data_IF_488848403251
#
_entry.id   IF_488848403251
#
_cell.length_a   1.000
_cell.length_b   1.000
_cell.length_c   1.000
_cell.angle_alpha   90.00
_cell.angle_beta   90.00
_cell.angle_gamma   90.00
#
_symmetry.space_group_name_H-M   'P 1'
#
loop_
_entity.id
_entity.type
_entity.pdbx_description
1 polymer ?
#
# COMPACT_ATOMS: atom_id res chain seq x y z
N UNK A 1 -7.17 15.37 -36.16
CA UNK A 1 -6.89 13.81 -35.05
C UNK A 1 -6.46 14.42 -33.83
N UNK A 2 -7.51 14.07 -32.63
CA UNK A 2 -7.20 14.11 -31.21
C UNK A 2 -6.07 13.13 -30.90
N UNK A 3 -4.69 13.02 -29.71
CA UNK A 3 -3.69 12.74 -29.84
C UNK A 3 -4.86 11.63 -28.51
N UNK A 4 -4.19 10.44 -28.69
CA UNK A 4 -5.03 9.40 -27.74
C UNK A 4 -4.06 9.82 -26.71
N UNK A 5 -5.53 9.86 -25.36
CA UNK A 5 -5.24 9.61 -23.98
C UNK A 5 -4.58 8.92 -23.67
N UNK A 6 -2.94 8.96 -23.64
CA UNK A 6 -2.14 7.98 -22.89
C UNK A 6 -2.81 7.43 -21.67
N UNK A 7 -2.83 6.15 -21.32
CA UNK A 7 -3.66 5.47 -20.26
C UNK A 7 -2.91 5.64 -19.41
N UNK A 8 -3.48 6.39 -18.30
CA UNK A 8 -2.58 7.07 -17.04
C UNK A 8 -2.13 6.44 -16.31
N UNK A 9 -1.50 4.96 -16.61
CA UNK A 9 -1.11 4.38 -15.31
C UNK A 9 -0.54 3.15 -16.13
N UNK A 10 0.18 3.19 -17.22
CA UNK A 10 0.67 1.97 -18.09
C UNK A 10 2.10 1.35 -17.37
N UNK A 11 2.33 2.25 -16.70
CA UNK A 11 3.44 1.55 -15.45
C UNK A 11 3.01 0.68 -14.73
N UNK A 12 1.70 0.94 -14.39
CA UNK A 12 1.14 0.07 -13.38
C UNK A 12 1.36 -1.88 -13.90
N UNK A 13 0.95 -1.94 -15.35
CA UNK A 13 1.07 -2.99 -16.44
C UNK A 13 2.29 -3.87 -16.18
N UNK A 14 3.39 -2.94 -16.35
CA UNK A 14 4.99 -3.52 -16.08
C UNK A 14 4.79 -3.84 -14.91
N UNK A 15 4.75 -3.29 -13.94
CA UNK A 15 4.56 -4.10 -12.37
C UNK A 15 3.88 -5.03 -12.13
N UNK A 16 2.73 -5.00 -12.93
CA UNK A 16 1.65 -6.41 -12.79
C UNK A 16 2.51 -7.92 -13.37
N UNK A 17 3.39 -7.94 -14.35
CA UNK A 17 3.69 -8.62 -15.28
C UNK A 17 5.09 -8.97 -14.15
N UNK A 18 5.62 -8.02 -13.41
CA UNK A 18 6.63 -8.90 -12.80
C UNK A 18 6.14 -9.16 -11.38
N UNK A 19 5.03 -8.58 -10.65
CA UNK A 19 4.54 -9.26 -9.40
C UNK A 19 3.51 -10.54 -9.41
N UNK A 20 3.26 -10.19 -10.92
CA UNK A 20 1.85 -11.55 -11.24
C UNK A 20 1.93 -12.54 -12.82
N UNK A 21 3.12 -12.35 -13.27
CA UNK A 21 3.32 -12.86 -14.37
C UNK A 21 1.81 -13.29 -15.78
N UNK A 22 2.33 -12.90 -16.20
CA UNK A 22 0.86 -12.93 -17.39
C UNK A 22 0.10 -14.50 -17.93
N UNK A 23 0.60 -15.54 -17.34
CA UNK A 23 0.51 -16.57 -17.54
C UNK A 23 -0.58 -17.14 -16.45
N UNK A 24 -0.81 -16.44 -15.39
CA UNK A 24 -1.13 -16.33 -13.84
C UNK A 24 -2.97 -16.64 -13.95
N UNK A 25 -3.38 -15.60 -14.43
CA UNK A 25 -4.79 -15.00 -14.42
C UNK A 25 -5.74 -16.28 -14.45
N UNK A 26 -5.44 -17.92 -15.46
CA UNK A 26 -6.51 -18.42 -15.62
C UNK A 26 -6.42 -19.83 -14.57
N UNK A 27 -4.77 -20.18 -14.52
CA UNK A 27 -4.60 -21.51 -13.79
C UNK A 27 -4.32 -21.70 -12.15
N UNK A 28 -3.95 -19.87 -12.00
CA UNK A 28 -3.55 -19.57 -10.10
C UNK A 28 -4.31 -18.89 -9.71
N UNK A 29 -4.84 -19.27 -8.39
CA UNK A 29 -4.80 -17.57 -7.36
C UNK A 29 -3.67 -17.43 -6.93
N UNK A 30 -3.76 -15.99 -6.85
CA UNK A 30 -2.50 -14.92 -5.89
C UNK A 30 -3.22 -14.44 -4.57
N UNK A 31 -2.54 -15.11 -3.49
CA UNK A 31 -2.21 -15.15 -2.41
C UNK A 31 -1.65 -13.42 -2.01
N UNK A 32 -1.85 -12.39 -1.02
CA UNK A 32 -0.90 -11.59 -0.63
C UNK A 32 -1.20 -11.79 0.76
N UNK A 33 0.20 -11.91 0.98
CA UNK A 33 1.06 -12.32 2.57
C UNK A 33 1.65 -11.02 2.95
N UNK A 34 1.20 -10.79 3.73
CA UNK A 34 1.94 -9.53 4.77
C UNK A 34 2.23 -10.26 5.96
N UNK A 35 3.69 -10.29 6.22
CA UNK A 35 4.30 -10.80 7.36
C UNK A 35 4.57 -10.21 8.47
N UNK A 36 4.35 -10.19 9.35
CA UNK A 36 5.11 -9.05 10.12
C UNK A 36 5.97 -10.01 11.91
N UNK A 37 6.68 -9.55 12.63
CA UNK A 37 7.52 -10.09 13.34
C UNK A 37 6.54 -9.81 14.72
N UNK A 38 6.90 -11.17 15.37
CA UNK A 38 5.93 -12.14 16.33
C UNK A 38 6.28 -11.05 18.43
N UNK A 39 7.65 -10.87 18.29
CA UNK A 39 7.68 -9.98 19.11
C UNK A 39 7.37 -8.91 19.67
N UNK A 40 6.94 -9.08 20.94
CA UNK A 40 6.54 -7.71 21.44
C UNK A 40 5.05 -6.80 20.82
N UNK A 41 4.46 -7.78 20.55
CA UNK A 41 2.90 -6.53 19.30
C UNK A 41 2.23 -5.84 20.21
N UNK A 42 2.11 -4.56 20.58
CA UNK A 42 1.49 -3.72 20.92
C UNK A 42 -0.03 -4.07 20.07
N UNK A 43 -1.16 -4.27 20.51
CA UNK A 43 -2.35 -4.93 19.76
C UNK A 43 -3.22 -3.74 19.29
N UNK A 44 -2.83 -2.77 19.93
CA UNK A 44 -3.47 -0.98 19.63
C UNK A 44 -2.89 -0.91 18.50
N UNK A 45 -1.10 -0.73 18.39
CA UNK A 45 -0.73 -0.81 17.17
C UNK A 45 -0.76 -1.38 16.04
N UNK A 46 -1.13 -2.79 15.99
CA UNK A 46 -1.36 -3.42 15.32
C UNK A 46 -2.95 -3.48 14.62
N UNK A 47 -3.61 -3.00 15.94
CA UNK A 47 -5.13 -2.81 15.09
C UNK A 47 -5.36 -1.38 14.11
N UNK A 48 -4.12 -0.30 14.66
CA UNK A 48 -4.43 0.91 13.88
C UNK A 48 -3.67 0.50 12.23
N UNK A 49 -2.87 -0.73 12.54
CA UNK A 49 -2.01 -1.11 11.07
C UNK A 49 -2.84 -1.96 9.99
N UNK A 50 -3.83 -2.97 11.09
CA UNK A 50 -4.87 -3.44 10.23
C UNK A 50 -6.01 -2.42 9.37
N UNK A 51 -6.62 -1.84 10.47
CA UNK A 51 -7.81 -0.69 10.07
C UNK A 51 -6.85 0.21 8.94
N UNK A 52 -5.89 0.46 8.61
CA UNK A 52 -5.07 1.09 7.51
C UNK A 52 -4.91 0.10 6.37
N UNK A 53 -5.04 -1.13 6.46
CA UNK A 53 -4.85 -1.78 5.26
C UNK A 53 -6.30 -2.26 5.32
N UNK A 54 -7.02 -2.22 5.65
CA UNK A 54 -8.43 -1.94 5.40
C UNK A 54 -8.89 -1.03 4.57
N UNK A 55 -8.76 0.41 4.93
CA UNK A 55 -9.36 1.36 4.66
C UNK A 55 -8.47 1.46 3.55
N UNK A 56 -7.26 0.37 3.40
CA UNK A 56 -6.52 1.18 1.89
C UNK A 56 -7.49 0.05 0.59
N UNK A 57 -7.92 -1.04 1.28
CA UNK A 57 -8.72 -2.10 0.53
C UNK A 57 -9.55 -1.22 -0.09
N UNK A 58 -11.21 -0.98 1.20
CA UNK A 58 -11.68 -0.24 0.96
C UNK A 58 -12.05 0.77 -0.10
N UNK A 59 -11.03 1.86 -0.22
CA UNK A 59 -10.97 2.54 -1.24
C UNK A 59 -10.86 2.44 -2.34
N UNK A 60 -10.36 0.89 -3.11
CA UNK A 60 -10.39 0.63 -3.71
C UNK A 60 -11.30 -0.50 -4.61
N UNK A 61 -12.68 -0.22 -3.57
CA UNK A 61 -13.96 -1.20 -3.61
C UNK A 61 -14.61 -0.11 -4.30
N UNK A 62 -15.65 -0.82 -5.70
CA UNK A 62 -15.97 -0.43 -6.81
C UNK A 62 -16.99 1.12 -6.17
N UNK A 63 -17.77 0.66 -5.52
CA UNK A 63 -18.91 1.37 -4.92
C UNK A 63 -18.66 2.23 -4.34
N UNK A 64 -16.83 2.70 -3.88
CA UNK A 64 -16.47 3.14 -2.81
C UNK A 64 -16.35 3.04 -1.40
N UNK A 65 -15.80 4.14 -0.53
CA UNK A 65 -15.51 3.85 1.14
C UNK A 65 -16.50 3.58 2.09
N UNK A 66 -18.15 4.30 1.25
CA UNK A 66 -19.19 4.61 2.05
C UNK A 66 -19.85 3.38 2.26
N UNK A 67 -19.79 2.81 1.00
CA UNK A 67 -20.68 1.82 0.73
C UNK A 67 -20.10 0.05 1.29
N UNK A 68 -18.36 0.25 1.15
CA UNK A 68 -17.75 -0.74 1.49
C UNK A 68 -18.09 -0.79 3.58
N UNK A 69 -17.72 0.25 3.91
CA UNK A 69 -17.75 0.45 5.55
C UNK A 69 -18.95 -0.09 6.19
N UNK A 70 -20.21 -0.05 4.80
CA UNK A 70 -21.51 -0.28 5.28
C UNK A 70 -22.14 -1.85 4.85
N UNK A 71 -20.85 -2.44 4.61
CA UNK A 71 -21.52 -3.78 3.70
C UNK A 71 -20.36 -4.79 4.32
N UNK A 72 -20.88 -5.76 5.50
CA UNK A 72 -19.51 -6.52 6.10
C UNK A 72 -19.33 -7.52 5.27
N UNK A 73 -19.86 -8.07 4.33
CA UNK A 73 -19.68 -8.91 3.72
C UNK A 73 -19.12 -8.93 2.22
N UNK A 74 -18.21 -7.53 1.63
CA UNK A 74 -17.35 -6.92 1.05
C UNK A 74 -16.18 -6.52 1.66
N UNK A 75 -15.94 -6.48 2.97
CA UNK A 75 -14.99 -6.12 3.66
C UNK A 75 -13.65 -7.00 3.74
N UNK A 76 -12.30 -6.59 3.45
CA UNK A 76 -11.27 -6.70 3.66
C UNK A 76 -11.26 -8.32 4.61
N UNK A 77 -11.11 -9.60 4.64
CA UNK A 77 -10.87 -10.78 5.47
C UNK A 77 -9.56 -11.37 5.45
N UNK A 78 -8.80 -11.27 6.34
CA UNK A 78 -7.66 -12.23 6.89
C UNK A 78 -8.35 -13.72 6.76
N UNK A 79 -7.92 -14.38 6.23
CA UNK A 79 -8.61 -16.28 5.59
C UNK A 79 -7.75 -16.67 6.75
N UNK A 80 -6.39 -16.50 7.08
CA UNK A 80 -5.54 -17.66 7.98
C UNK A 80 -4.58 -16.34 8.72
N UNK A 81 -4.57 -16.67 9.50
CA UNK A 81 -3.40 -16.10 10.64
C UNK A 81 -2.89 -17.66 10.91
N UNK A 82 -1.30 -17.65 10.93
CA UNK A 82 -0.49 -18.71 10.89
C UNK A 82 0.34 -18.56 12.47
N UNK A 83 0.47 -19.13 13.55
CA UNK A 83 1.82 -19.24 14.66
C UNK A 83 2.94 -19.46 14.27
N UNK A 84 4.21 -19.06 14.79
CA UNK A 84 5.63 -18.75 14.37
C UNK A 84 6.04 -18.00 13.93
N UNK A 85 5.05 -17.24 12.56
CA UNK A 85 5.60 -15.79 12.18
C UNK A 85 3.92 -15.43 11.97
N UNK A 86 3.51 -13.98 12.77
CA UNK A 86 2.55 -13.55 12.14
C UNK A 86 2.24 -13.12 10.68
N UNK A 87 1.52 -14.26 9.84
CA UNK A 87 1.44 -13.89 8.48
C UNK A 87 0.03 -13.59 8.61
N UNK A 88 -0.51 -12.35 7.62
CA UNK A 88 -1.96 -12.25 7.30
C UNK A 88 -2.06 -12.76 6.08
N UNK A 89 -2.93 -13.50 5.53
CA UNK A 89 -3.69 -14.23 3.93
C UNK A 89 -4.35 -13.39 3.93
N UNK A 90 -4.32 -13.05 2.53
CA UNK A 90 -5.69 -12.24 1.75
C UNK A 90 -5.78 -12.74 0.51
N UNK A 91 -6.67 -14.59 0.52
CA UNK A 91 -6.75 -14.92 -0.35
C UNK A 91 -7.31 -14.55 -1.92
N UNK A 92 -6.82 -15.12 -2.74
CA UNK A 92 -6.98 -14.54 -4.25
C UNK A 92 -7.56 -12.98 -4.71
N UNK A 93 -6.48 -12.53 -4.18
CA UNK A 93 -6.74 -10.89 -4.30
C UNK A 93 -6.67 -10.77 -5.63
N UNK A 94 -6.23 -11.25 -6.87
CA UNK A 94 -7.28 -10.37 -8.11
C UNK A 94 -8.40 -11.15 -8.92
N UNK A 95 -9.08 -12.33 -7.58
CA UNK A 95 -10.75 -11.99 -7.62
C UNK A 95 -11.20 -10.62 -6.73
N UNK A 96 -10.95 -10.25 -6.12
CA UNK A 96 -11.50 -9.30 -5.22
C UNK A 96 -10.86 -7.72 -6.05
N UNK A 97 -10.11 -7.84 -6.01
CA UNK A 97 -9.50 -6.66 -7.43
C UNK A 97 -9.38 -6.51 -8.18
N UNK A 98 -9.56 -5.47 -9.36
CA UNK A 98 -8.55 -5.64 -10.95
C UNK A 98 -7.02 -5.87 -10.44
N UNK A 99 -6.70 -6.11 -11.35
CA UNK A 99 -4.82 -6.24 -11.47
C UNK A 99 -4.15 -5.10 -11.06
N UNK A 100 -4.62 -3.29 -11.44
CA UNK A 100 -3.83 -2.81 -11.51
C UNK A 100 -3.76 -2.04 -9.96
N UNK A 101 -5.07 -2.12 -9.50
CA UNK A 101 -6.05 -1.92 -7.92
C UNK A 101 -4.77 -3.13 -6.81
N UNK A 102 -5.10 -4.63 -7.82
CA UNK A 102 -4.33 -5.30 -6.42
C UNK A 102 -2.84 -4.95 -6.42
N UNK A 103 -1.49 -4.55 -8.12
CA UNK A 103 -0.71 -4.00 -7.65
C UNK A 103 -0.36 -2.98 -7.16
N UNK A 104 -1.33 -1.89 -7.23
CA UNK A 104 -1.29 -0.81 -6.08
C UNK A 104 -1.62 -0.92 -4.93
N UNK A 105 -2.61 -1.55 -4.54
CA UNK A 105 -2.65 -2.22 -2.66
C UNK A 105 -1.36 -3.22 -2.29
N UNK A 106 -1.36 -3.89 -2.91
CA UNK A 106 0.61 -4.45 -2.77
C UNK A 106 1.58 -3.06 -2.31
N UNK A 107 1.75 -2.27 -3.30
CA UNK A 107 2.54 -1.44 -3.25
C UNK A 107 2.15 0.02 -2.13
N UNK A 108 0.99 -0.24 -1.35
CA UNK A 108 0.67 0.64 -0.41
C UNK A 108 1.27 0.03 0.81
N UNK A 109 0.82 -0.89 0.76
CA UNK A 109 1.29 -1.68 2.09
C UNK A 109 2.59 -1.76 2.30
N UNK A 110 3.40 -2.22 0.93
CA UNK A 110 4.63 -2.77 1.09
C UNK A 110 5.80 -1.44 1.31
N UNK A 111 4.95 -0.63 0.96
CA UNK A 111 6.05 0.88 1.27
C UNK A 111 5.40 1.87 2.07
N UNK A 112 4.53 1.49 2.77
CA UNK A 112 3.73 2.18 4.10
C UNK A 112 4.68 2.41 4.98
N UNK A 113 6.15 1.77 5.40
CA UNK A 113 6.91 1.88 6.63
C UNK A 113 7.88 3.54 5.59
N UNK A 114 8.32 3.50 4.24
CA UNK A 114 8.68 4.84 4.10
C UNK A 114 7.65 6.56 3.49
N UNK A 115 6.15 5.93 3.59
CA UNK A 115 5.60 6.78 3.42
C UNK A 115 5.57 8.15 4.04
N UNK A 116 5.93 7.64 5.18
CA UNK A 116 5.42 9.06 6.55
C UNK A 116 7.06 9.06 7.61
N UNK A 117 7.47 8.63 7.60
CA UNK A 117 8.92 9.41 8.02
C UNK A 117 9.39 10.25 8.92
N UNK A 118 8.82 11.43 8.22
CA UNK A 118 9.16 13.14 8.09
C UNK A 118 8.20 13.29 8.79
N UNK A 119 7.02 12.63 8.62
CA UNK A 119 5.53 13.51 9.63
C UNK A 119 5.62 13.42 10.84
N UNK A 120 6.02 12.31 11.24
CA UNK A 120 6.14 12.11 13.08
C UNK A 120 6.98 12.88 13.86
N UNK A 121 8.13 13.01 13.22
CA UNK A 121 9.21 14.06 13.91
C UNK A 121 9.01 15.42 13.92
N UNK A 122 8.25 15.83 12.68
CA UNK A 122 7.93 17.29 12.50
C UNK A 122 6.39 17.75 13.18
N UNK A 123 6.06 16.85 13.24
CA UNK A 123 4.11 17.49 13.68
C UNK A 123 4.47 17.74 15.46
N UNK A 124 5.69 17.38 16.02
CA UNK A 124 5.37 17.42 17.43
C UNK A 124 5.30 18.54 18.18
N UNK A 125 5.68 19.47 17.17
CA UNK A 125 5.68 21.18 17.64
C UNK A 125 5.36 21.79 16.46
N UNK A 126 4.97 23.15 16.72
CA UNK A 126 4.05 24.15 15.96
C UNK A 126 2.56 24.60 15.65
N UNK A 127 2.10 25.52 16.01
CA UNK A 127 1.25 26.35 16.15
C UNK A 127 0.48 26.36 14.50
N UNK A 128 -0.79 27.14 14.06
CA UNK A 128 -1.89 26.56 13.09
C UNK A 128 -1.11 27.51 11.57
N UNK A 129 -0.88 28.29 12.04
CA UNK A 129 -0.44 29.76 11.36
C UNK A 129 0.98 29.12 10.45
N UNK A 130 2.42 28.57 11.24
CA UNK A 130 3.32 27.64 11.04
C UNK A 130 3.27 26.55 10.29
N UNK A 131 2.19 25.92 10.31
CA UNK A 131 1.38 24.76 9.71
C UNK A 131 1.84 24.94 8.13
N UNK A 132 1.51 25.57 7.42
CA UNK A 132 1.46 25.52 5.96
C UNK A 132 2.84 25.75 4.82
N UNK A 133 3.76 26.86 5.30
CA UNK A 133 5.32 26.35 4.85
C UNK A 133 5.68 24.92 5.09
N UNK A 134 5.32 24.48 6.39
CA UNK A 134 6.75 23.45 7.07
C UNK A 134 5.38 22.41 6.70
N UNK A 135 4.35 21.83 6.48
CA UNK A 135 3.40 20.94 5.98
C UNK A 135 3.97 21.01 4.49
N UNK A 136 4.35 22.12 3.93
CA UNK A 136 4.53 21.99 2.35
C UNK A 136 6.20 20.91 2.54
N UNK A 137 7.30 21.72 3.04
CA UNK A 137 8.62 21.02 3.22
C UNK A 137 8.58 19.81 3.47
N UNK A 138 7.41 19.08 5.00
CA UNK A 138 7.70 18.05 4.77
C UNK A 138 6.93 16.97 3.85
N UNK A 139 6.40 17.27 3.08
CA UNK A 139 4.63 16.30 1.99
C UNK A 139 6.52 16.17 1.44
N UNK A 140 7.34 17.64 1.11
CA UNK A 140 8.58 17.21 -0.01
C UNK A 140 9.36 15.95 0.60
N UNK A 141 9.84 16.41 1.71
CA UNK A 141 10.82 15.02 2.20
C UNK A 141 10.00 14.12 2.39
N UNK A 142 9.20 13.89 2.37
CA UNK A 142 8.11 12.73 2.51
C UNK A 142 8.30 12.17 1.04
N UNK A 143 7.89 12.82 0.45
CA UNK A 143 7.88 12.66 -1.38
C UNK A 143 9.52 12.49 -2.14
N UNK A 144 10.50 12.79 -1.30
CA UNK A 144 12.13 12.64 -1.78
C UNK A 144 12.31 10.94 -1.02
N UNK A 145 11.73 10.64 0.34
CA UNK A 145 12.28 9.58 1.12
C UNK A 145 11.63 8.80 -0.09
N UNK A 146 9.91 8.33 -0.20
CA UNK A 146 9.37 7.43 -0.49
C UNK A 146 10.04 7.32 -1.93
N UNK A 147 10.87 8.01 -3.10
CA UNK A 147 11.15 8.11 -4.18
C UNK A 147 12.31 7.07 -4.36
N UNK A 148 13.16 7.59 -3.16
CA UNK A 148 14.47 6.93 -3.07
C UNK A 148 14.18 5.19 -2.68
N UNK A 149 12.95 5.15 -1.69
CA UNK A 149 12.84 4.07 -1.45
C UNK A 149 12.35 2.74 -2.39
N UNK A 150 11.17 3.62 -3.40
CA UNK A 150 11.23 3.17 -4.77
C UNK A 150 11.88 3.06 -5.69
N UNK A 151 12.67 3.87 -5.83
CA UNK A 151 14.15 3.64 -6.54
C UNK A 151 15.06 2.65 -6.39
N UNK A 152 15.05 1.57 -4.59
CA UNK A 152 15.92 0.85 -4.39
C UNK A 152 14.90 -0.31 -4.72
N UNK A 153 14.05 -0.76 -4.73
CA UNK A 153 13.04 -1.53 -4.48
C UNK A 153 13.28 -2.53 -6.45
N UNK A 154 13.98 -3.49 -6.27
CA UNK A 154 14.36 -4.38 -7.31
C UNK A 154 13.17 -4.78 -8.09
N UNK A 155 11.37 -5.16 -7.99
CA UNK A 155 10.54 -4.51 -8.83
C UNK A 155 10.36 -3.66 -9.65
N UNK A 156 10.75 -2.17 -8.96
CA UNK A 156 10.33 -1.26 -9.59
C UNK A 156 11.58 -0.76 -10.80
N UNK A 157 13.07 -1.37 -10.86
CA UNK A 157 13.63 -1.10 -11.54
C UNK A 157 13.33 -0.57 -12.92
N UNK A 158 12.87 -1.03 -13.58
CA UNK A 158 12.38 -1.01 -14.76
C UNK A 158 11.42 0.24 -15.34
N UNK A 159 11.02 0.90 -14.17
CA UNK A 159 10.62 2.11 -14.33
C UNK A 159 11.33 3.34 -14.77
N UNK A 160 10.92 3.83 -15.60
CA UNK A 160 11.98 5.23 -15.33
C UNK A 160 11.40 6.12 -14.61
N UNK A 161 12.53 7.28 -14.29
CA UNK A 161 12.36 8.23 -13.24
C UNK A 161 10.97 8.94 -12.88
N UNK A 162 10.86 9.56 -14.62
CA UNK A 162 8.67 10.23 -13.94
C UNK A 162 7.59 9.14 -14.14
N UNK A 163 7.94 7.66 -14.28
CA UNK A 163 6.99 6.66 -13.85
C UNK A 163 6.87 6.80 -12.04
N UNK A 164 8.55 6.83 -11.75
CA UNK A 164 8.49 6.60 -10.11
C UNK A 164 8.33 7.99 -9.39
N UNK A 165 8.17 8.76 -9.98
CA UNK A 165 7.94 10.48 -9.89
C UNK A 165 6.22 10.15 -9.81
N UNK A 166 5.16 9.80 -10.86
CA UNK A 166 3.87 9.59 -10.61
C UNK A 166 3.38 8.82 -9.52
N UNK A 167 4.30 7.16 -9.43
CA UNK A 167 3.56 6.03 -8.44
C UNK A 167 3.63 6.52 -6.86
N UNK A 168 5.49 7.62 -6.54
CA UNK A 168 5.41 8.32 -5.81
C UNK A 168 4.34 9.12 -5.17
N UNK A 169 3.68 10.07 -5.67
CA UNK A 169 2.75 11.04 -5.87
C UNK A 169 1.18 10.36 -5.59
N UNK A 170 1.01 10.00 -6.52
CA UNK A 170 0.01 8.70 -6.41
C UNK A 170 -0.13 7.93 -4.60
N UNK A 171 1.10 7.33 -4.25
CA UNK A 171 1.27 6.41 -3.28
C UNK A 171 0.43 7.77 -1.96
N UNK A 172 1.15 8.40 -1.98
CA UNK A 172 1.34 9.66 -1.18
C UNK A 172 -0.21 10.33 -0.83
N UNK A 173 -1.02 10.97 -1.99
CA UNK A 173 -2.26 11.07 -2.37
C UNK A 173 -2.95 10.20 -1.31
N UNK A 174 -2.48 8.88 -1.30
CA UNK A 174 -3.34 7.97 -0.60
C UNK A 174 -3.35 8.07 1.22
N UNK A 175 -2.07 7.72 0.80
CA UNK A 175 -1.62 7.95 2.20
C UNK A 175 -2.00 9.36 3.22
N UNK A 176 -2.29 10.70 2.58
CA UNK A 176 -2.77 11.90 2.49
C UNK A 176 -4.37 11.62 3.47
N UNK A 177 -5.05 10.80 2.83
CA UNK A 177 -6.51 10.83 3.05
C UNK A 177 -6.99 10.61 4.80
N UNK A 178 -5.99 9.71 5.14
CA UNK A 178 -6.10 9.27 6.69
C UNK A 178 -5.02 9.39 6.97
N UNK A 179 -4.58 10.67 6.90
CA UNK A 179 -3.01 10.81 7.49
C UNK A 179 -2.91 10.22 9.07
N UNK A 180 -3.27 10.40 9.52
CA UNK A 180 -3.73 10.34 11.63
C UNK A 180 -3.20 8.81 11.14
N UNK A 181 -4.27 7.95 10.72
CA UNK A 181 -4.55 6.64 10.74
C UNK A 181 -3.14 5.89 10.23
N UNK A 182 -2.87 6.31 9.48
CA UNK A 182 -1.68 6.28 8.28
C UNK A 182 -0.50 6.43 8.96
N UNK A 183 -0.18 7.22 9.75
CA UNK A 183 1.10 7.63 10.42
C UNK A 183 1.10 6.29 11.72
N UNK A 184 -0.01 6.08 12.58
CA UNK A 184 0.35 5.33 13.82
C UNK A 184 0.53 3.87 12.64
N UNK A 185 0.44 3.66 11.70
CA UNK A 185 0.26 2.28 11.12
C UNK A 185 1.50 2.34 10.25
N UNK A 186 2.38 3.42 9.85
CA UNK A 186 3.64 3.38 9.16
C UNK A 186 4.70 3.38 10.50
N UNK A 187 4.54 3.84 11.66
CA UNK A 187 5.64 3.29 12.72
C UNK A 187 5.52 1.90 12.70
N UNK A 188 4.40 1.50 13.06
CA UNK A 188 4.19 0.01 13.94
C UNK A 188 4.90 -0.77 12.11
N UNK A 189 4.54 -0.48 11.16
CA UNK A 189 4.95 -0.98 9.99
C UNK A 189 6.58 -0.79 9.85
N UNK A 190 7.31 0.39 9.90
CA UNK A 190 8.84 0.49 10.56
C UNK A 190 9.36 -0.94 10.91
N UNK A 191 8.62 -1.22 12.43
CA UNK A 191 9.29 -1.61 13.46
C UNK A 191 8.63 -3.24 13.38
N UNK A 192 7.51 -3.43 12.59
CA UNK A 192 6.91 -4.81 12.43
C UNK A 192 6.93 -5.62 11.23
N UNK A 193 6.76 -4.54 10.42
CA UNK A 193 6.42 -5.52 8.99
C UNK A 193 8.12 -6.06 8.21
N UNK A 194 7.97 -7.25 7.86
CA UNK A 194 9.02 -7.96 8.08
C UNK A 194 9.01 -7.96 6.20
N UNK A 195 7.71 -7.91 5.56
CA UNK A 195 7.46 -7.95 4.05
C UNK A 195 6.30 -7.96 3.39
N UNK A 196 6.03 -7.68 2.39
CA UNK A 196 4.82 -8.07 1.63
C UNK A 196 5.19 -8.90 0.67
N UNK A 197 4.45 -10.05 0.32
CA UNK A 197 4.58 -10.95 -0.85
C UNK A 197 3.44 -11.62 -1.77
N UNK A 198 3.26 -11.80 -2.90
CA UNK A 198 2.31 -12.39 -3.49
C UNK A 198 3.03 -14.26 -3.82
N UNK A 199 2.06 -14.82 -2.87
CA UNK A 199 2.20 -16.58 -3.18
C UNK A 199 1.12 -17.00 -4.55
N UNK A 200 1.62 -17.49 -5.17
CA UNK A 200 0.95 -18.10 -6.12
C UNK A 200 0.07 -19.98 -5.99
N UNK A 201 -1.14 -20.14 -5.88
CA UNK A 201 -1.63 -21.13 -5.47
C UNK A 201 -2.68 -21.83 -6.89
N UNK A 202 -2.00 -22.83 -7.42
CA UNK A 202 -3.10 -24.11 -8.33
C UNK A 202 -4.53 -23.56 -7.92
N UNK A 203 -5.06 -23.47 -9.40
CA UNK A 203 -7.12 -23.49 -9.32
C UNK A 203 -6.66 -24.82 -9.02
N UNK A 204 -7.61 -25.75 -7.73
CA UNK A 204 -8.36 -26.70 -7.63
C UNK A 204 -9.24 -27.22 -9.03
#
# INVERSE_FOLDING_TARGET
>A
MLPAKRNKNQYLSKIATSLFSDEDYNDYKADLIISLEQSNLSFRDLSYFLLTVDHFYGRMYKKGFLSYSMTELVQLKADEIRQGSIEIIIEDILSKLPLKEAVYFYLLIKHLPSGLKSISETAKNFSETFYNYERAKVVRQARKSLRKNLKNDDLLKDLTDDEIVKLAQNLQKRYQIDTKLVEKASRFANEKLKGVTIKRRKKN
#
